data_IF_389205998121
#
_entry.id   IF_389205998121
#
_cell.length_a   1.000
_cell.length_b   1.000
_cell.length_c   1.000
_cell.angle_alpha   90.00
_cell.angle_beta   90.00
_cell.angle_gamma   90.00
#
_symmetry.space_group_name_H-M   'P 1'
#
loop_
_entity.id
_entity.type
_entity.pdbx_description
1 polymer ?
#
# COMPACT_ATOMS: atom_id res chain seq x y z
N UNK A 1 -8.27 3.04 -19.64
CA UNK A 1 -9.55 2.38 -18.60
C UNK A 1 -9.23 1.09 -18.28
N UNK A 2 -8.47 -0.09 -18.33
CA UNK A 2 -8.19 -1.30 -17.66
C UNK A 2 -6.88 -1.17 -16.51
N UNK A 3 -6.23 0.02 -17.13
CA UNK A 3 -4.90 0.44 -15.58
C UNK A 3 -5.96 1.05 -14.47
N UNK A 4 -6.69 1.64 -14.53
CA UNK A 4 -7.50 2.52 -13.59
C UNK A 4 -8.47 1.52 -12.77
N UNK A 5 -9.05 0.57 -13.87
CA UNK A 5 -9.40 -0.98 -12.82
C UNK A 5 -8.91 -1.56 -12.34
N UNK A 6 -7.43 -1.87 -12.52
CA UNK A 6 -6.10 -2.92 -11.86
C UNK A 6 -5.87 -2.41 -10.85
N UNK A 7 -5.79 -1.27 -11.20
CA UNK A 7 -5.02 0.05 -9.50
C UNK A 7 -6.30 0.34 -8.01
N UNK A 8 -7.79 0.17 -9.23
CA UNK A 8 -8.84 0.59 -8.12
C UNK A 8 -8.65 -1.21 -7.24
N UNK A 9 -8.81 -1.42 -8.21
CA UNK A 9 -8.53 -3.56 -7.05
C UNK A 9 -7.80 -4.14 -6.56
N UNK A 10 -6.15 -3.12 -6.98
CA UNK A 10 -5.08 -3.54 -6.16
C UNK A 10 -5.44 -2.79 -4.76
N UNK A 11 -5.86 -1.56 -4.74
CA UNK A 11 -5.96 -0.41 -3.37
C UNK A 11 -6.80 -1.24 -2.84
N UNK A 12 -7.97 -1.58 -3.36
CA UNK A 12 -9.01 -2.46 -2.32
C UNK A 12 -8.43 -3.62 -1.51
N UNK A 13 -7.97 -4.77 -2.05
CA UNK A 13 -7.06 -5.61 -2.05
C UNK A 13 -6.10 -5.04 -0.83
N UNK A 14 -5.02 -4.17 -1.36
CA UNK A 14 -4.47 -3.28 0.23
C UNK A 14 -4.93 -2.78 1.30
N UNK A 15 -5.99 -2.43 1.25
CA UNK A 15 -7.07 -1.93 2.33
C UNK A 15 -7.74 -2.55 3.01
N UNK A 16 -8.35 -4.28 2.26
CA UNK A 16 -8.69 -5.26 3.19
C UNK A 16 -7.52 -5.47 3.96
N UNK A 17 -6.56 -6.07 3.46
CA UNK A 17 -5.17 -6.78 3.95
C UNK A 17 -4.91 -5.79 5.44
N UNK A 18 -4.85 -4.80 5.14
CA UNK A 18 -4.55 -3.81 6.31
C UNK A 18 -5.24 -3.62 7.62
N UNK A 19 -6.71 -3.72 7.10
CA UNK A 19 -7.70 -3.81 7.54
C UNK A 19 -7.83 -4.93 8.76
N UNK A 20 -7.50 -5.95 8.42
CA UNK A 20 -7.21 -7.71 8.57
C UNK A 20 -6.10 -7.57 9.66
N UNK A 21 -4.77 -6.74 9.12
CA UNK A 21 -3.77 -6.70 10.35
C UNK A 21 -3.94 -5.71 11.42
N UNK A 22 -4.56 -4.99 11.39
CA UNK A 22 -5.19 -3.78 12.22
C UNK A 22 -5.95 -4.36 13.24
N UNK A 23 -6.67 -5.23 12.67
CA UNK A 23 -7.54 -6.09 13.43
C UNK A 23 -6.69 -7.07 14.60
N UNK A 24 -5.65 -8.09 14.02
CA UNK A 24 -5.41 -8.92 14.72
C UNK A 24 -4.42 -8.01 15.70
N UNK A 25 -3.73 -7.36 15.49
CA UNK A 25 -2.51 -6.36 15.96
C UNK A 25 -3.57 -5.53 17.30
N UNK A 26 -4.94 -5.36 17.45
CA UNK A 26 -5.59 -5.06 18.39
C UNK A 26 -5.39 -4.90 19.94
N UNK A 27 -4.92 -6.29 20.23
CA UNK A 27 -4.72 -6.80 21.79
C UNK A 27 -3.03 -5.79 22.04
N UNK A 28 -2.78 -5.79 21.25
CA UNK A 28 -0.76 -4.97 20.90
C UNK A 28 -1.18 -4.03 21.18
N UNK A 29 -2.38 -3.03 20.71
CA UNK A 29 -2.60 -1.76 21.00
C UNK A 29 -3.28 -1.19 22.12
N UNK A 30 -4.21 -2.31 22.57
CA UNK A 30 -4.72 -2.40 23.73
C UNK A 30 -3.94 -2.26 25.06
N UNK A 31 -2.60 -3.23 24.93
CA UNK A 31 -1.39 -3.48 26.13
C UNK A 31 -0.96 -1.84 25.69
N UNK A 32 -0.37 -1.05 24.68
CA UNK A 32 0.29 -0.08 24.28
C UNK A 32 -0.59 1.07 25.09
N UNK A 33 -1.89 1.09 25.45
CA UNK A 33 -2.81 2.18 25.74
C UNK A 33 -2.62 1.98 27.10
N UNK A 34 -2.34 0.88 27.80
CA UNK A 34 -2.26 0.81 29.13
C UNK A 34 -1.25 1.56 30.05
N UNK A 35 -0.11 1.21 29.03
CA UNK A 35 0.96 1.82 29.08
C UNK A 35 1.21 3.15 28.92
N UNK A 36 0.24 3.78 28.26
CA UNK A 36 -0.14 5.34 28.22
C UNK A 36 0.56 5.47 26.66
N UNK A 37 0.68 4.98 26.09
CA UNK A 37 0.97 5.46 24.53
C UNK A 37 -0.43 6.05 23.47
N UNK A 38 -0.23 7.55 22.79
CA UNK A 38 -1.48 7.99 22.35
C UNK A 38 -1.66 6.72 21.00
N UNK A 39 -3.30 6.93 20.28
CA UNK A 39 -3.71 6.48 19.13
C UNK A 39 -2.57 6.54 18.01
N UNK A 40 -2.21 7.93 18.08
CA UNK A 40 -1.50 8.93 16.86
C UNK A 40 -0.11 7.80 16.15
N UNK A 41 0.30 7.35 17.53
CA UNK A 41 1.72 6.50 17.19
C UNK A 41 1.24 5.39 16.36
N UNK A 42 0.13 4.48 17.10
CA UNK A 42 -0.20 3.30 16.43
C UNK A 42 -0.67 3.85 14.71
N UNK A 43 -1.32 4.41 14.48
CA UNK A 43 -1.58 5.38 13.31
C UNK A 43 -0.35 5.41 12.22
N UNK A 44 0.67 6.15 12.85
CA UNK A 44 1.95 6.53 12.65
C UNK A 44 2.61 5.33 11.93
N UNK A 45 2.86 4.40 13.01
CA UNK A 45 3.31 3.04 12.62
C UNK A 45 2.90 2.29 11.51
N UNK A 46 1.37 2.31 11.60
CA UNK A 46 0.78 1.18 10.32
C UNK A 46 1.42 2.38 9.32
N UNK A 47 1.20 3.50 8.82
CA UNK A 47 1.24 3.80 7.88
C UNK A 47 2.70 4.26 7.30
N UNK A 48 4.01 3.85 8.65
CA UNK A 48 5.44 3.39 7.93
C UNK A 48 5.08 2.03 7.26
N UNK A 49 4.55 0.90 7.85
CA UNK A 49 3.94 -0.39 7.13
C UNK A 49 3.92 -0.31 5.46
N UNK A 50 2.55 0.41 5.76
CA UNK A 50 2.35 0.32 4.43
C UNK A 50 3.04 1.24 3.23
N UNK A 51 4.14 2.71 3.68
CA UNK A 51 4.84 2.83 2.62
C UNK A 51 6.15 2.09 2.41
N UNK A 52 6.34 1.41 3.28
CA UNK A 52 7.72 0.27 3.40
C UNK A 52 7.37 -0.52 2.01
N UNK A 53 5.91 -1.28 2.21
CA UNK A 53 5.11 -1.88 1.73
C UNK A 53 4.71 -1.61 0.20
N UNK A 54 4.60 -0.70 -0.32
CA UNK A 54 4.36 0.11 -1.30
C UNK A 54 5.94 0.43 -1.79
N UNK A 55 6.85 1.01 -1.19
CA UNK A 55 8.10 1.18 -1.59
C UNK A 55 8.66 0.05 -1.98
N UNK A 56 9.13 -1.01 -1.54
CA UNK A 56 9.56 -2.56 -1.57
C UNK A 56 8.82 -3.08 -3.22
N UNK A 57 7.00 -3.56 -2.76
CA UNK A 57 6.66 -3.15 -3.89
C UNK A 57 6.93 -2.66 -5.23
N UNK A 58 6.80 -1.66 -5.18
CA UNK A 58 7.58 -0.07 -6.33
C UNK A 58 8.74 -0.43 -6.85
N UNK A 59 9.52 -0.75 -6.35
CA UNK A 59 11.09 -0.90 -6.62
C UNK A 59 10.94 -2.44 -7.29
N UNK A 60 10.64 -3.00 -6.80
CA UNK A 60 10.32 -4.52 -7.44
C UNK A 60 9.83 -4.45 -9.10
N UNK A 61 8.50 -4.40 -8.75
CA UNK A 61 7.68 -3.83 -9.97
C UNK A 61 8.27 -3.31 -10.91
N UNK A 62 9.10 -2.12 -11.06
CA UNK A 62 9.98 -1.11 -11.47
C UNK A 62 11.11 -2.05 -12.39
N UNK A 63 11.54 -2.57 -11.12
CA UNK A 63 12.80 -3.52 -11.92
C UNK A 63 12.72 -4.61 -12.39
N UNK A 64 11.80 -5.13 -12.60
CA UNK A 64 11.02 -6.37 -13.32
C UNK A 64 10.40 -6.06 -14.61
N UNK A 65 9.94 -4.55 -14.88
CA UNK A 65 9.18 -3.66 -15.68
C UNK A 65 10.35 -3.71 -16.86
N UNK A 66 11.87 -2.85 -16.12
CA UNK A 66 12.00 -2.42 -17.25
C UNK A 66 12.85 -3.80 -18.27
N UNK A 67 13.20 -4.88 -18.00
CA UNK A 67 14.01 -5.81 -18.46
C UNK A 67 12.97 -6.35 -19.04
N UNK A 68 11.40 -6.77 -18.78
CA UNK A 68 9.86 -7.28 -19.32
C UNK A 68 9.70 -6.68 -20.89
N UNK A 69 9.59 -5.01 -20.53
CA UNK A 69 9.57 -4.61 -21.52
C UNK A 69 10.49 -4.45 -22.95
N UNK A 70 11.95 -4.34 -22.13
CA UNK A 70 12.81 -4.14 -23.00
C UNK A 70 12.60 -5.73 -23.87
N UNK A 71 12.34 -7.11 -23.58
CA UNK A 71 12.31 -8.70 -23.57
C UNK A 71 11.05 -8.31 -25.30
N UNK A 72 9.70 -7.59 -24.39
CA UNK A 72 9.14 -7.09 -25.68
C UNK A 72 8.87 -6.48 -26.57
N UNK A 73 10.36 -5.61 -26.88
CA UNK A 73 10.44 -4.84 -27.62
C UNK A 73 11.18 -5.53 -28.98
N UNK A 74 12.39 -6.36 -28.37
CA UNK A 74 12.75 -7.31 -29.18
C UNK A 74 11.96 -8.16 -29.69
N UNK A 75 10.99 -8.64 -29.13
CA UNK A 75 9.67 -9.81 -29.71
C UNK A 75 8.91 -8.98 -30.54
N UNK A 76 8.81 -7.74 -30.49
CA UNK A 76 7.36 -7.25 -30.87
C UNK A 76 7.60 -5.77 -31.63
N UNK A 77 8.49 -5.16 -32.36
CA UNK A 77 9.41 -4.31 -32.49
C UNK A 77 8.72 -3.33 -33.37
N UNK A 78 7.37 -3.45 -34.08
CA UNK A 78 6.55 -2.86 -34.55
C UNK A 78 5.35 -2.33 -33.87
N UNK A 79 5.17 -2.61 -32.63
CA UNK A 79 3.71 -2.65 -31.81
C UNK A 79 4.41 -1.96 -30.47
N UNK A 80 5.54 -2.30 -30.18
CA UNK A 80 6.17 -1.40 -28.72
C UNK A 80 6.92 -0.35 -28.93
N UNK A 81 6.90 0.89 -28.94
CA UNK A 81 8.30 1.83 -29.66
C UNK A 81 8.97 1.66 -27.98
N UNK A 82 10.17 2.54 -28.25
CA UNK A 82 11.34 2.72 -27.62
C UNK A 82 10.56 3.36 -25.96
N UNK A 83 10.62 2.58 -24.79
CA UNK A 83 10.50 3.69 -23.45
C UNK A 83 11.13 4.49 -23.97
N UNK A 84 10.16 5.69 -23.49
CA UNK A 84 10.44 7.29 -23.08
C UNK A 84 11.69 7.21 -22.07
N UNK A 85 13.08 8.31 -22.10
CA UNK A 85 14.02 8.24 -21.19
C UNK A 85 14.13 6.99 -20.15
N UNK A 86 14.91 6.61 -19.64
CA UNK A 86 14.72 5.51 -18.18
C UNK A 86 14.57 6.24 -16.89
N UNK A 87 15.15 7.43 -16.96
CA UNK A 87 14.97 8.13 -15.97
C UNK A 87 13.96 8.92 -15.64
N UNK A 88 12.75 9.41 -16.45
CA UNK A 88 11.54 9.29 -16.65
C UNK A 88 10.49 8.50 -15.90
N UNK A 89 11.00 7.18 -16.27
CA UNK A 89 9.71 6.11 -15.70
C UNK A 89 10.30 5.30 -14.54
N UNK A 90 11.18 5.81 -14.20
CA UNK A 90 12.01 5.54 -12.63
C UNK A 90 11.32 6.56 -11.79
N UNK A 91 11.72 7.89 -12.70
CA UNK A 91 11.12 9.35 -10.91
C UNK A 91 9.41 8.87 -11.16
N UNK A 92 8.59 8.47 -12.40
CA UNK A 92 7.27 8.78 -12.27
C UNK A 92 6.88 7.27 -11.48
N UNK A 93 7.65 6.25 -11.70
CA UNK A 93 6.86 4.90 -10.98
C UNK A 93 7.55 5.20 -9.52
N UNK A 94 7.92 5.48 -9.14
CA UNK A 94 8.96 5.86 -8.01
C UNK A 94 7.74 6.88 -7.05
N UNK A 95 7.47 7.88 -7.83
CA UNK A 95 6.45 8.83 -7.10
C UNK A 95 4.67 8.48 -7.39
N UNK A 96 4.59 7.63 -8.36
CA UNK A 96 3.86 7.11 -8.15
C UNK A 96 3.28 5.60 -7.16
N UNK A 97 3.99 4.85 -6.87
CA UNK A 97 4.41 3.84 -5.77
C UNK A 97 4.51 4.67 -4.58
N UNK A 98 5.29 5.50 -4.24
CA UNK A 98 4.77 6.41 -2.97
C UNK A 98 3.41 6.86 -3.01
N UNK A 99 2.69 7.50 -4.06
CA UNK A 99 1.42 7.97 -3.77
C UNK A 99 0.26 7.17 -3.35
N UNK A 100 0.40 5.65 -4.10
CA UNK A 100 -0.03 4.65 -3.37
C UNK A 100 0.07 4.18 -2.61
N UNK A 101 1.14 3.98 -2.21
CA UNK A 101 1.43 3.76 -0.17
C UNK A 101 1.05 4.59 0.56
N UNK A 102 1.13 5.56 0.36
CA UNK A 102 0.34 7.19 1.07
C UNK A 102 -1.37 7.52 0.81
N UNK A 103 -1.90 6.79 -0.37
CA UNK A 103 -3.35 6.60 -0.79
C UNK A 103 -3.97 5.47 0.21
N UNK A 104 -3.44 4.17 0.14
CA UNK A 104 -3.53 3.36 0.66
C UNK A 104 -3.45 3.11 2.15
N UNK A 105 -2.58 3.88 2.86
CA UNK A 105 -2.21 4.31 4.29
C UNK A 105 -3.10 5.24 4.79
N UNK A 106 -3.97 6.22 4.06
CA UNK A 106 -4.86 7.07 4.57
C UNK A 106 -6.28 6.31 5.08
N UNK A 107 -6.76 5.11 4.53
CA UNK A 107 -7.87 4.35 4.79
C UNK A 107 -7.66 3.42 5.91
N UNK A 108 -6.87 2.61 6.37
CA UNK A 108 -6.91 2.80 7.43
C UNK A 108 -6.86 3.17 8.81
N UNK A 109 -6.08 4.34 8.35
CA UNK A 109 -5.11 5.27 10.06
C UNK A 109 -7.32 5.87 9.89
N UNK A 110 -8.39 6.08 9.04
CA UNK A 110 -9.53 6.58 9.07
C UNK A 110 -9.74 5.32 9.88
N UNK A 111 -9.92 3.78 9.43
CA UNK A 111 -11.29 3.04 9.68
C UNK A 111 -10.45 2.66 11.50
N UNK A 112 -9.45 2.87 12.10
CA UNK A 112 -8.54 2.48 13.45
C UNK A 112 -8.83 4.32 13.72
N UNK A 113 -9.91 5.06 13.31
CA UNK A 113 -10.39 5.99 14.13
C UNK A 113 -12.03 5.64 14.09
N UNK A 114 -12.48 5.02 13.56
CA UNK A 114 -14.11 4.18 13.49
C UNK A 114 -14.21 3.03 14.30
N UNK A 115 -13.26 2.44 14.03
CA UNK A 115 -13.41 1.14 15.10
C UNK A 115 -13.75 1.51 16.18
N UNK A 116 -14.80 2.12 16.99
CA UNK A 116 -14.92 2.12 18.09
C UNK A 116 -14.78 1.27 19.20
N UNK A 117 -14.01 1.29 20.51
CA UNK A 117 -13.09 0.25 21.31
C UNK A 117 -14.99 -0.68 21.28
N UNK A 118 -16.10 -0.22 21.67
CA UNK A 118 -17.10 -0.24 22.37
C UNK A 118 -17.54 -1.88 21.25
N UNK A 119 -17.32 -2.34 19.66
CA UNK A 119 -18.00 -3.57 19.09
C UNK A 119 -16.39 -4.42 19.62
N UNK A 120 -15.12 -4.48 20.14
CA UNK A 120 -14.87 -5.19 20.37
C UNK A 120 -15.11 -5.94 21.94
N UNK A 121 -15.72 -5.31 22.95
CA UNK A 121 -16.16 -5.51 24.17
C UNK A 121 -17.52 -6.50 24.23
N UNK A 122 -18.19 -6.27 22.81
CA UNK A 122 -19.64 -7.17 22.73
C UNK A 122 -19.07 -8.12 21.90
N UNK A 123 -18.27 -8.99 22.07
CA UNK A 123 -17.89 -10.27 21.69
C UNK A 123 -17.89 -11.22 22.67
N UNK A 124 -18.02 -10.96 23.91
CA UNK A 124 -17.57 -11.57 25.13
C UNK A 124 -18.65 -11.92 25.77
N UNK A 125 -20.03 -11.79 25.02
CA UNK A 125 -21.49 -12.37 25.34
C UNK A 125 -22.16 -13.13 24.75
#
# INVERSE_FOLDING_TARGET
FVSFVVVGIILLVLVNTMAMTARERTTEYAVMKTLGFKMRHVGGLIAGESLLISLIGGTIGLGMAIPITHGFQIAFPTIFPLLPSPKWTILLGTSAAMSVGFLASFFPILSISRTTIVDGLRHID
#
